data_IF_545897164801
#
_entry.id   IF_545897164801
#
_cell.length_a   1.000
_cell.length_b   1.000
_cell.length_c   1.000
_cell.angle_alpha   90.00
_cell.angle_beta   90.00
_cell.angle_gamma   90.00
#
_symmetry.space_group_name_H-M   'P 1'
#
loop_
_entity.id
_entity.type
_entity.pdbx_description
1 polymer ?
#
# COMPACT_ATOMS: atom_id res chain seq x y z
N UNK A 1 -24.61 -26.09 -19.86
CA UNK A 1 -25.21 -25.26 -19.46
C UNK A 1 -24.05 -24.11 -18.90
N UNK A 2 -24.16 -23.34 -20.19
CA UNK A 2 -23.23 -22.19 -19.36
C UNK A 2 -24.17 -20.85 -19.00
N UNK A 3 -23.97 -20.49 -17.57
CA UNK A 3 -24.29 -19.18 -17.27
C UNK A 3 -23.21 -18.54 -17.31
N UNK A 4 -23.14 -17.69 -18.69
CA UNK A 4 -23.28 -16.14 -18.88
C UNK A 4 -23.89 -15.52 -17.90
N UNK A 5 -23.43 -15.28 -17.07
CA UNK A 5 -23.79 -13.71 -16.10
C UNK A 5 -22.33 -13.27 -15.85
N UNK A 6 -21.75 -12.60 -17.06
CA UNK A 6 -21.28 -11.48 -17.14
C UNK A 6 -21.59 -10.05 -17.85
N UNK A 7 -22.47 -9.50 -16.07
CA UNK A 7 -22.98 -8.52 -16.16
C UNK A 7 -21.87 -7.58 -16.66
N UNK A 8 -21.61 -6.86 -17.48
CA UNK A 8 -20.49 -6.09 -17.55
C UNK A 8 -20.21 -4.43 -16.55
N UNK A 9 -20.24 -4.90 -15.44
CA UNK A 9 -19.82 -4.20 -14.49
C UNK A 9 -18.37 -4.15 -14.95
N UNK A 10 -18.21 -2.74 -14.77
CA UNK A 10 -16.68 -2.29 -15.38
C UNK A 10 -15.51 -3.09 -14.41
N UNK A 11 -14.43 -3.35 -14.88
CA UNK A 11 -13.36 -3.96 -13.74
C UNK A 11 -12.98 -3.00 -12.58
N UNK A 12 -13.31 -2.81 -11.52
CA UNK A 12 -12.24 -1.72 -10.66
C UNK A 12 -10.93 -1.19 -11.27
N UNK A 13 -10.99 -0.79 -11.98
CA UNK A 13 -9.74 0.42 -12.47
C UNK A 13 -9.42 1.38 -11.75
N UNK A 14 -8.41 1.37 -11.39
CA UNK A 14 -7.21 2.70 -11.17
C UNK A 14 -6.73 3.41 -12.65
N UNK A 15 -7.08 4.94 -12.45
CA UNK A 15 -6.53 5.68 -13.52
C UNK A 15 -5.55 6.41 -13.42
N UNK A 16 -4.41 6.66 -14.27
CA UNK A 16 -3.64 7.70 -13.88
C UNK A 16 -3.56 8.65 -15.44
N UNK A 17 -3.67 10.33 -15.39
CA UNK A 17 -3.62 10.73 -16.60
C UNK A 17 -2.57 12.29 -16.10
N UNK A 18 -1.98 12.62 -16.85
CA UNK A 18 -1.37 13.55 -16.58
C UNK A 18 -0.79 14.33 -18.14
N UNK A 19 -0.73 15.62 -18.46
CA UNK A 19 -0.11 16.56 -19.55
C UNK A 19 1.61 16.41 -19.43
N UNK A 20 2.27 16.16 -20.35
CA UNK A 20 3.37 16.53 -20.73
C UNK A 20 4.35 18.13 -19.92
N UNK A 21 3.35 18.69 -20.14
CA UNK A 21 3.16 20.23 -20.23
C UNK A 21 3.40 20.58 -18.22
N UNK A 22 2.80 18.81 -17.47
CA UNK A 22 2.78 19.24 -15.88
C UNK A 22 3.72 19.72 -15.58
N UNK A 23 3.31 20.40 -14.10
CA UNK A 23 5.27 20.51 -13.61
C UNK A 23 5.36 18.75 -12.26
N UNK A 24 5.00 17.75 -13.01
CA UNK A 24 4.89 16.44 -12.45
C UNK A 24 3.81 15.48 -11.65
N UNK A 25 2.96 16.59 -11.81
CA UNK A 25 1.82 16.25 -11.05
C UNK A 25 1.11 15.31 -12.04
N UNK A 26 0.54 14.11 -11.60
CA UNK A 26 -0.30 13.17 -11.94
C UNK A 26 -1.93 13.27 -10.94
N UNK A 27 -2.68 13.39 -11.87
CA UNK A 27 -4.17 12.66 -11.36
C UNK A 27 -4.45 11.23 -11.45
N UNK A 28 -4.50 10.49 -10.14
CA UNK A 28 -4.83 9.34 -10.01
C UNK A 28 -6.83 9.31 -9.97
N UNK A 29 -7.82 8.21 -10.33
CA UNK A 29 -8.59 7.86 -10.06
C UNK A 29 -8.89 6.25 -9.62
N UNK A 30 -9.11 6.09 -8.76
CA UNK A 30 -9.78 5.02 -7.65
C UNK A 30 -11.23 4.37 -7.78
N UNK A 31 -12.13 3.89 -8.34
CA UNK A 31 -13.40 4.14 -8.05
C UNK A 31 -13.75 5.04 -8.10
N UNK A 32 -14.97 5.72 -7.03
CA UNK A 32 -14.99 7.17 -6.33
C UNK A 32 -14.30 8.44 -6.31
N UNK A 33 -12.81 7.43 -6.23
CA UNK A 33 -11.91 8.81 -5.49
C UNK A 33 -11.11 9.33 -6.10
N UNK A 34 -10.30 10.47 -6.14
CA UNK A 34 -9.38 11.44 -6.95
C UNK A 34 -8.18 11.38 -5.82
N UNK A 35 -7.02 11.62 -6.33
CA UNK A 35 -6.23 11.57 -5.44
C UNK A 35 -4.76 12.48 -6.48
N UNK A 36 -3.73 13.25 -6.05
CA UNK A 36 -2.52 14.01 -6.63
C UNK A 36 -1.58 12.95 -6.45
N UNK A 37 -0.89 12.18 -7.51
CA UNK A 37 0.53 11.37 -7.53
C UNK A 37 1.59 12.31 -7.86
N UNK A 38 2.66 12.36 -7.01
CA UNK A 38 3.39 13.07 -6.84
C UNK A 38 4.51 12.76 -7.63
N UNK A 39 5.22 13.17 -8.76
CA UNK A 39 6.63 12.55 -9.43
C UNK A 39 8.23 12.94 -8.90
N UNK A 40 9.01 12.91 -9.84
CA UNK A 40 9.76 13.91 -9.76
C UNK A 40 9.48 14.64 -10.78
N UNK A 41 9.82 16.56 -10.25
CA UNK A 41 9.23 17.48 -11.22
C UNK A 41 10.80 18.06 -11.91
N UNK A 42 10.06 17.93 -13.01
CA UNK A 42 11.02 18.81 -14.13
C UNK A 42 10.90 19.84 -13.54
N UNK A 43 12.16 20.95 -13.64
CA UNK A 43 12.48 21.77 -13.01
C UNK A 43 13.21 21.86 -11.56
N UNK A 44 13.11 21.36 -10.84
CA UNK A 44 14.03 21.41 -9.51
C UNK A 44 12.88 21.14 -8.47
N UNK A 45 11.82 20.31 -8.16
CA UNK A 45 10.85 20.24 -7.14
C UNK A 45 10.21 19.37 -6.65
N UNK A 46 10.13 18.15 -5.75
CA UNK A 46 8.53 17.39 -6.11
C UNK A 46 7.69 17.92 -6.34
N UNK A 47 6.94 17.14 -7.16
CA UNK A 47 5.29 17.57 -7.52
C UNK A 47 4.62 17.26 -6.13
N UNK A 48 3.55 17.86 -6.13
CA UNK A 48 2.40 17.53 -5.23
C UNK A 48 1.77 16.62 -5.39
N UNK A 49 1.60 15.61 -4.30
CA UNK A 49 0.67 13.85 -4.41
C UNK A 49 1.93 13.82 -3.47
N UNK A 50 1.24 11.66 -3.47
CA UNK A 50 1.72 10.45 -2.96
C UNK A 50 2.60 9.86 -3.78
N UNK A 51 4.37 9.83 -3.91
CA UNK A 51 4.57 9.15 -4.80
C UNK A 51 3.94 7.38 -5.26
N UNK A 52 4.65 6.56 -6.21
CA UNK A 52 4.19 5.45 -6.56
C UNK A 52 4.27 4.89 -4.97
N UNK A 53 5.50 4.98 -4.50
CA UNK A 53 6.13 3.60 -3.45
C UNK A 53 5.03 4.11 -2.16
N UNK A 54 4.82 5.14 -1.86
CA UNK A 54 3.84 6.11 -0.85
C UNK A 54 2.53 5.47 -1.15
N UNK A 55 2.05 5.58 -2.24
CA UNK A 55 0.49 4.44 -2.57
C UNK A 55 0.15 3.13 -2.62
N UNK A 56 2.02 2.13 -2.60
CA UNK A 56 1.81 1.09 -2.71
C UNK A 56 1.86 1.05 -0.82
N UNK A 57 2.36 1.76 -0.47
CA UNK A 57 2.64 1.59 1.30
C UNK A 57 1.28 2.04 2.31
N UNK A 58 0.60 3.16 1.36
CA UNK A 58 -0.90 2.91 1.72
C UNK A 58 -1.68 1.42 1.65
N UNK A 59 -1.71 1.08 0.53
CA UNK A 59 -2.29 0.22 -0.38
C UNK A 59 -2.53 -0.80 0.81
N UNK A 60 -0.79 -1.28 1.34
CA UNK A 60 -0.60 -2.45 2.46
C UNK A 60 -1.41 -1.88 3.42
N UNK A 61 -1.26 -0.75 4.21
CA UNK A 61 -1.74 0.16 5.24
C UNK A 61 -2.97 -0.08 5.69
N UNK A 62 -4.07 0.55 4.62
CA UNK A 62 -5.42 -0.01 4.60
C UNK A 62 -5.57 -1.43 4.49
N UNK A 63 -4.91 -2.30 3.90
CA UNK A 63 -5.52 -3.70 3.54
C UNK A 63 -4.98 -4.07 4.95
N UNK A 64 -4.50 -3.64 6.03
CA UNK A 64 -4.02 -4.74 7.23
C UNK A 64 -4.84 -3.66 8.01
N UNK A 65 -5.45 -2.97 8.02
CA UNK A 65 -5.92 -1.99 8.81
C UNK A 65 -7.72 -2.85 8.63
N UNK A 66 -7.92 -2.69 7.59
CA UNK A 66 -9.25 -3.91 7.34
C UNK A 66 -9.41 -4.60 7.71
N UNK A 67 -8.60 -5.49 7.59
CA UNK A 67 -8.15 -7.13 8.13
C UNK A 67 -8.64 -7.08 9.75
N UNK A 68 -7.63 -6.30 10.49
CA UNK A 68 -7.66 -5.90 12.20
C UNK A 68 -9.24 -5.61 12.52
N UNK A 69 -9.55 -5.20 11.84
CA UNK A 69 -10.94 -4.29 11.86
C UNK A 69 -12.49 -4.92 11.94
N UNK A 70 -11.60 -5.87 10.88
CA UNK A 70 -12.81 -6.76 9.96
C UNK A 70 -13.19 -8.14 11.19
N UNK A 71 -11.59 -8.53 12.13
CA UNK A 71 -11.54 -9.86 13.00
C UNK A 71 -12.14 -9.00 14.25
N UNK A 72 -11.42 -8.01 14.83
CA UNK A 72 -12.34 -7.33 15.95
C UNK A 72 -13.93 -7.44 16.40
N UNK A 73 -14.51 -7.54 15.17
CA UNK A 73 -15.83 -6.78 14.91
C UNK A 73 -16.51 -8.43 14.71
N UNK A 74 -15.77 -9.31 14.39
CA UNK A 74 -16.31 -10.70 14.21
C UNK A 74 -15.68 -11.80 15.40
N UNK A 75 -14.90 -11.32 16.11
CA UNK A 75 -14.76 -11.31 17.55
C UNK A 75 -15.27 -10.64 18.16
N UNK A 76 -15.73 -9.76 18.79
CA UNK A 76 -16.20 -9.00 19.61
C UNK A 76 -15.58 -8.10 20.50
N UNK A 77 -14.16 -7.88 19.83
CA UNK A 77 -12.70 -7.47 20.74
C UNK A 77 -13.08 -5.83 21.21
N UNK A 78 -13.04 -5.09 21.51
CA UNK A 78 -13.42 -4.02 22.14
C UNK A 78 -12.24 -3.26 21.43
N UNK A 79 -11.97 -3.44 20.41
CA UNK A 79 -11.08 -2.11 19.38
C UNK A 79 -11.80 -0.81 19.15
N UNK A 80 -11.57 0.49 19.74
CA UNK A 80 -11.57 1.92 19.42
C UNK A 80 -10.85 2.24 18.66
N UNK A 81 -9.72 1.71 18.32
CA UNK A 81 -9.18 2.82 17.02
C UNK A 81 -7.82 1.77 16.76
N UNK A 82 -7.10 2.22 15.42
CA UNK A 82 -6.29 1.57 14.41
C UNK A 82 -5.45 2.20 13.73
N UNK A 83 -4.17 2.34 13.90
CA UNK A 83 -3.30 3.84 12.89
C UNK A 83 -2.24 2.26 12.70
N UNK A 84 -2.34 2.07 11.49
CA UNK A 84 -1.31 1.61 10.81
C UNK A 84 -0.17 2.42 9.28
N UNK A 85 1.06 1.98 10.16
CA UNK A 85 1.68 2.88 8.89
C UNK A 85 3.18 2.11 8.38
N UNK A 86 3.01 2.26 7.24
CA UNK A 86 4.00 1.30 6.38
C UNK A 86 4.92 2.44 5.62
N UNK A 87 6.16 2.14 5.57
CA UNK A 87 7.47 2.49 4.96
C UNK A 87 7.88 1.18 3.80
N UNK A 88 8.19 2.21 2.63
CA UNK A 88 9.04 0.96 1.42
C UNK A 88 10.65 1.47 1.85
N UNK A 89 11.55 0.28 1.48
CA UNK A 89 12.76 0.63 1.61
C UNK A 89 13.05 -0.37 0.28
N UNK A 90 14.23 0.39 -0.62
CA UNK A 90 15.12 -0.55 -1.83
C UNK A 90 15.53 -1.34 -0.96
N UNK A 91 15.36 -2.67 -1.61
CA UNK A 91 16.72 -3.47 -1.66
C UNK A 91 18.63 -3.14 -2.02
N UNK A 92 19.06 -2.97 -1.62
CA UNK A 92 20.47 -2.17 -1.77
C UNK A 92 20.76 -4.07 -2.47
N UNK A 93 22.06 -3.50 -3.16
CA UNK A 93 23.39 -4.87 -4.06
C UNK A 93 22.24 -6.15 -4.13
N UNK A 94 21.53 -6.13 -4.72
CA UNK A 94 20.15 -7.03 -5.53
C UNK A 94 19.91 -7.33 -3.76
N UNK A 95 19.45 -6.98 -2.93
CA UNK A 95 19.16 -7.69 -1.85
C UNK A 95 16.90 -7.68 -2.35
N UNK A 96 15.90 -8.06 -1.80
CA UNK A 96 14.67 -7.76 -1.87
C UNK A 96 14.59 -6.90 -1.30
N UNK A 97 13.60 -6.11 -1.98
CA UNK A 97 12.99 -4.33 -1.72
C UNK A 97 12.23 -5.11 -0.18
N UNK A 98 11.78 -4.21 0.88
CA UNK A 98 11.12 -4.33 2.35
C UNK A 98 10.09 -3.15 2.25
N UNK A 99 8.93 -3.36 3.04
CA UNK A 99 8.03 -3.08 3.78
C UNK A 99 8.22 -2.97 4.69
N UNK A 100 8.25 -1.46 5.88
CA UNK A 100 8.16 -1.77 7.47
C UNK A 100 6.88 -1.67 7.98
N UNK A 101 5.93 -2.16 8.68
CA UNK A 101 4.75 -1.86 8.92
C UNK A 101 4.72 -1.99 10.76
N UNK A 102 4.30 -0.60 10.83
CA UNK A 102 4.01 0.01 12.62
C UNK A 102 2.21 -0.55 12.77
N UNK A 103 1.91 -1.06 13.91
CA UNK A 103 0.45 -0.95 14.11
C UNK A 103 0.45 -0.57 15.50
N UNK A 104 -0.52 0.50 16.40
CA UNK A 104 -1.08 0.73 17.12
C UNK A 104 -2.43 0.16 17.10
N UNK A 105 -3.12 -0.19 18.05
CA UNK A 105 -4.31 -0.51 18.66
C UNK A 105 -4.58 0.28 19.72
N UNK A 106 -5.57 0.64 20.06
CA UNK A 106 -6.54 1.52 21.30
C UNK A 106 -7.54 0.87 21.49
N UNK A 107 -7.99 0.89 22.84
CA UNK A 107 -9.40 -0.04 23.19
C UNK A 107 -9.11 -0.59 24.36
N UNK A 108 -10.19 -0.98 24.98
CA UNK A 108 -9.84 -1.88 26.24
C UNK A 108 -9.87 -3.31 26.27
N UNK A 109 -8.11 -3.75 25.91
CA UNK A 109 -7.88 -4.81 24.96
C UNK A 109 -6.93 -5.46 26.17
N UNK A 110 -7.33 -6.76 26.36
CA UNK A 110 -6.20 -7.82 26.96
C UNK A 110 -5.09 -8.10 26.47
N UNK A 111 -3.96 -8.88 26.64
CA UNK A 111 -3.06 -9.01 26.00
C UNK A 111 -3.79 -10.03 24.70
N UNK A 112 -4.07 -11.50 24.85
CA UNK A 112 -4.39 -11.96 23.78
C UNK A 112 -5.25 -11.53 23.06
N UNK A 113 -6.23 -10.73 22.82
CA UNK A 113 -6.92 -10.14 22.24
C UNK A 113 -6.16 -9.00 21.59
N UNK A 114 -5.16 -8.35 22.06
CA UNK A 114 -3.98 -7.60 21.21
C UNK A 114 -3.15 -8.65 20.56
N UNK A 115 -2.78 -9.56 21.34
CA UNK A 115 -1.84 -10.61 20.19
C UNK A 115 -2.79 -11.31 18.58
N UNK A 116 -4.29 -11.52 18.81
CA UNK A 116 -4.92 -12.26 17.72
C UNK A 116 -5.23 -10.95 16.81
N UNK A 117 -5.43 -9.72 17.52
CA UNK A 117 -5.52 -8.58 16.32
C UNK A 117 -3.71 -8.57 15.62
N UNK A 118 -3.00 -8.68 16.40
CA UNK A 118 -1.84 -8.76 15.57
C UNK A 118 -1.51 -9.49 14.62
N UNK A 119 -1.78 -10.89 14.85
CA UNK A 119 -2.13 -12.17 14.13
C UNK A 119 -2.54 -11.79 12.52
N UNK A 120 -3.86 -11.14 13.03
CA UNK A 120 -4.56 -10.86 11.97
C UNK A 120 -4.01 -9.88 11.09
N UNK A 121 -2.89 -9.01 11.27
CA UNK A 121 -2.36 -8.03 10.32
C UNK A 121 -2.05 -9.01 9.21
N UNK A 122 -1.56 -10.34 9.75
CA UNK A 122 -0.39 -10.88 8.36
C UNK A 122 -1.47 -11.45 7.66
N UNK A 123 -2.78 -11.05 7.36
CA UNK A 123 -3.80 -12.17 7.00
C UNK A 123 -4.29 -11.70 6.13
N UNK A 124 -4.23 -9.86 5.56
CA UNK A 124 -4.75 -9.14 4.38
C UNK A 124 -4.02 -9.41 3.01
N UNK A 125 -5.11 -9.26 2.00
CA UNK A 125 -4.57 -9.99 0.55
C UNK A 125 -3.76 -9.39 -0.25
N UNK A 126 -3.55 -8.12 0.25
CA UNK A 126 -2.10 -7.10 -0.32
C UNK A 126 -0.90 -7.61 0.01
N UNK A 127 -1.12 -7.29 1.75
CA UNK A 127 0.14 -8.22 2.29
C UNK A 127 0.72 -9.63 1.51
N UNK A 128 -0.10 -10.69 1.51
CA UNK A 128 0.37 -11.58 0.05
C UNK A 128 0.38 -11.34 -1.01
N UNK A 129 -0.68 -10.36 -1.66
CA UNK A 129 0.46 -9.94 -3.01
C UNK A 129 2.18 -9.41 -2.53
N UNK A 130 1.82 -8.71 -2.24
CA UNK A 130 3.42 -7.66 -2.27
C UNK A 130 4.38 -8.51 -1.50
N UNK A 131 4.18 -9.74 -0.59
CA UNK A 131 4.88 -10.53 -0.18
C UNK A 131 5.34 -11.20 -0.76
N UNK A 132 5.18 -11.78 -2.07
CA UNK A 132 5.69 -12.69 -3.03
C UNK A 132 7.21 -12.04 -3.71
N UNK A 133 7.56 -10.85 -3.74
CA UNK A 133 8.81 -9.98 -4.19
C UNK A 133 9.29 -9.46 -3.10
N UNK A 134 8.85 -8.61 -2.29
CA UNK A 134 9.17 -8.00 -1.07
C UNK A 134 9.04 -8.42 0.45
N UNK A 135 10.15 -8.31 1.36
CA UNK A 135 10.02 -8.88 2.35
C UNK A 135 8.45 -7.70 3.02
N UNK A 136 7.99 -7.78 4.54
CA UNK A 136 7.14 -7.66 5.12
C UNK A 136 7.52 -7.41 6.33
N UNK A 137 7.97 -6.39 7.62
CA UNK A 137 8.42 -6.80 8.42
C UNK A 137 6.99 -5.73 9.79
N UNK A 138 6.99 -6.44 10.47
CA UNK A 138 6.11 -5.96 11.67
C UNK A 138 6.73 -5.56 12.75
N UNK A 139 6.58 -4.43 13.00
CA UNK A 139 6.78 -3.72 14.28
C UNK A 139 5.37 -2.94 14.98
N UNK A 140 5.80 -2.87 16.73
CA UNK A 140 4.72 -2.56 17.36
C UNK A 140 4.90 -1.30 18.08
N UNK A 141 5.78 -0.12 17.30
CA UNK A 141 5.63 0.95 16.84
C UNK A 141 5.83 1.88 15.97
N UNK A 142 5.15 2.88 15.98
CA UNK A 142 5.26 3.90 14.71
C UNK A 142 6.71 4.95 15.24
N UNK A 143 7.41 4.65 13.60
CA UNK A 143 8.62 5.11 13.99
C UNK A 143 8.26 5.70 12.27
N UNK A 144 8.61 7.11 11.92
CA UNK A 144 8.57 8.02 11.06
C UNK A 144 9.79 6.94 9.49
N UNK A 145 9.88 6.42 8.81
CA UNK A 145 10.71 6.21 8.05
C UNK A 145 11.26 7.40 7.18
N UNK A 146 12.25 7.43 6.41
CA UNK A 146 12.50 8.28 5.65
C UNK A 146 11.81 7.81 4.00
N UNK A 147 10.98 8.63 3.17
CA UNK A 147 10.48 8.57 2.11
C UNK A 147 11.35 7.79 1.35
N UNK A 148 10.75 6.95 -0.04
CA UNK A 148 11.46 6.08 -0.91
C UNK A 148 11.47 7.22 -2.27
N UNK A 149 12.75 7.01 -2.50
CA UNK A 149 12.92 8.17 -4.26
C UNK A 149 12.94 7.29 -5.33
N UNK A 150 11.72 7.89 -5.82
CA UNK A 150 11.58 7.58 -7.46
C UNK A 150 12.63 7.58 -8.65
N UNK A 151 13.65 8.52 -8.10
CA UNK A 151 14.44 9.01 -9.25
C UNK A 151 15.87 8.11 -9.00
N UNK A 152 15.85 7.78 -8.37
CA UNK A 152 16.78 6.04 -8.19
C UNK A 152 16.80 4.95 -9.17
N UNK A 153 15.33 4.64 -9.10
CA UNK A 153 14.79 3.98 -9.81
C UNK A 153 14.57 3.77 -11.52
N UNK A 154 14.62 4.64 -12.20
CA UNK A 154 14.62 4.87 -13.30
C UNK A 154 16.02 4.80 -14.15
N UNK A 155 16.97 4.37 -13.38
CA UNK A 155 17.97 3.51 -14.13
C UNK A 155 18.10 2.29 -14.43
N UNK A 156 16.96 1.19 -13.20
CA UNK A 156 17.01 -0.32 -13.25
C UNK A 156 16.17 -0.64 -13.82
N UNK A 157 16.07 -1.20 -15.13
CA UNK A 157 15.05 -2.59 -15.31
C UNK A 157 14.21 -2.84 -16.35
N UNK A 158 14.33 -3.46 -17.27
CA UNK A 158 13.10 -4.25 -17.80
C UNK A 158 11.99 -5.15 -16.97
N UNK A 159 10.97 -4.90 -16.78
CA UNK A 159 9.93 -5.29 -15.71
C UNK A 159 9.67 -6.87 -16.03
N UNK A 160 10.03 -7.86 -15.47
CA UNK A 160 9.96 -9.22 -15.26
C UNK A 160 8.57 -9.78 -15.55
N UNK A 161 8.46 -10.49 -16.29
CA UNK A 161 6.67 -10.79 -16.38
C UNK A 161 5.86 -9.98 -16.40
N UNK A 162 6.27 -9.23 -17.45
CA UNK A 162 5.27 -8.12 -18.73
C UNK A 162 5.57 -8.92 -20.18
N UNK A 163 4.14 -9.40 -20.42
CA UNK A 163 4.34 -9.22 -21.85
C UNK A 163 4.45 -8.05 -22.93
N UNK A 164 5.77 -8.33 -23.49
CA UNK A 164 5.44 -6.85 -24.25
C UNK A 164 4.74 -6.95 -25.40
N UNK A 165 3.84 -6.19 -26.19
CA UNK A 165 2.61 -6.15 -26.75
C UNK A 165 3.62 -6.51 -28.46
#
# INVERSE_FOLDING_TARGET
MTNSNDDGASRPQAVVAGDLDSDGTLNGRAGASEFSIGGPGGRGGTAAGANPYELLSASLAACTAMTIRLQARRRKIPLSHVEVAVSYHHGGDGGRDSFERSISLEGSLGDEERAQLMQAANMCPVGRTLGLSADIRTNDNVSGGRAASYDDDLSELPIPNIDPD
#
